data_IF_072379175255
#
_entry.id   IF_072379175255
#
_cell.length_a   1.000
_cell.length_b   1.000
_cell.length_c   1.000
_cell.angle_alpha   90.00
_cell.angle_beta   90.00
_cell.angle_gamma   90.00
#
_symmetry.space_group_name_H-M   'P 1'
#
loop_
_entity.id
_entity.type
_entity.pdbx_description
1 polymer ?
#
# COMPACT_ATOMS: atom_id res chain seq x y z
N UNK A 1 3.49 -14.57 -12.81
CA UNK A 1 3.91 -16.03 -11.75
C UNK A 1 3.79 -15.53 -10.90
N UNK A 2 3.18 -16.67 -9.84
CA UNK A 2 2.63 -16.61 -8.38
C UNK A 2 4.40 -15.56 -7.67
N UNK A 3 5.53 -16.33 -8.15
CA UNK A 3 6.81 -15.43 -7.72
C UNK A 3 6.32 -13.70 -7.49
N UNK A 4 6.30 -13.88 -8.96
CA UNK A 4 5.82 -11.82 -9.59
C UNK A 4 5.01 -11.23 -8.48
N UNK A 5 3.89 -12.23 -8.10
CA UNK A 5 2.78 -11.28 -7.11
C UNK A 5 3.10 -11.18 -5.61
N UNK A 6 4.11 -12.43 -5.23
CA UNK A 6 4.25 -12.66 -4.32
C UNK A 6 5.57 -11.24 -4.01
N UNK A 7 6.40 -11.05 -4.86
CA UNK A 7 7.25 -9.68 -4.62
C UNK A 7 6.27 -8.41 -4.75
N UNK A 8 5.12 -8.23 -5.29
CA UNK A 8 5.17 -7.14 -5.11
C UNK A 8 4.36 -7.20 -4.01
N UNK A 9 3.79 -8.09 -3.25
CA UNK A 9 2.79 -8.20 -1.65
C UNK A 9 3.94 -7.77 -0.51
N UNK A 10 5.24 -8.38 -0.81
CA UNK A 10 6.14 -8.29 0.19
C UNK A 10 6.77 -6.72 -0.40
N UNK A 11 7.25 -6.37 -1.66
CA UNK A 11 7.42 -4.69 -1.40
C UNK A 11 6.94 -4.02 -1.11
N UNK A 12 5.22 -4.29 -1.15
CA UNK A 12 4.44 -3.59 -0.57
C UNK A 12 4.52 -3.20 1.57
N UNK A 13 4.87 -4.44 2.04
CA UNK A 13 4.26 -4.53 3.07
C UNK A 13 5.83 -4.06 4.09
N UNK A 14 6.57 -3.83 3.17
CA UNK A 14 8.05 -3.27 3.52
C UNK A 14 8.15 -1.95 3.36
N UNK A 15 7.45 -1.04 2.60
CA UNK A 15 7.03 0.07 1.89
C UNK A 15 6.01 0.74 3.51
N UNK A 16 4.91 -0.27 3.67
CA UNK A 16 4.42 0.50 4.63
C UNK A 16 4.77 0.34 6.70
N UNK A 17 6.16 0.01 6.75
CA UNK A 17 6.81 0.16 7.62
C UNK A 17 7.78 1.21 7.38
N UNK A 18 7.78 1.88 6.33
CA UNK A 18 8.86 3.02 6.33
C UNK A 18 8.49 4.73 6.97
N UNK A 19 8.74 5.27 7.43
CA UNK A 19 8.53 6.78 7.90
C UNK A 19 7.61 6.92 6.19
N UNK A 20 6.56 8.58 6.45
CA UNK A 20 5.62 8.63 5.39
C UNK A 20 6.75 9.23 4.18
N UNK A 21 8.12 9.57 4.55
CA UNK A 21 8.55 10.68 3.85
C UNK A 21 9.07 9.37 2.53
N UNK A 22 9.77 8.59 3.39
CA UNK A 22 10.49 7.33 2.68
C UNK A 22 9.50 6.52 2.04
N UNK A 23 8.33 6.53 2.31
CA UNK A 23 7.28 5.26 1.91
C UNK A 23 6.73 6.23 0.67
N UNK A 24 6.41 7.67 0.42
CA UNK A 24 5.90 8.11 -0.34
C UNK A 24 6.42 8.06 -1.87
N UNK A 25 7.90 8.24 -2.01
CA UNK A 25 8.40 8.05 -3.56
C UNK A 25 8.20 5.84 -3.92
N UNK A 26 8.36 5.43 -2.68
CA UNK A 26 8.40 3.86 -3.11
C UNK A 26 6.81 3.68 -3.45
N UNK A 27 5.83 4.04 -2.77
CA UNK A 27 4.18 3.66 -2.57
C UNK A 27 4.06 4.34 -4.44
N UNK A 28 4.40 5.70 -4.68
CA UNK A 28 4.36 5.71 -6.26
C UNK A 28 4.64 4.35 -7.52
N UNK A 29 6.06 4.19 -6.64
CA UNK A 29 6.78 3.39 -7.67
C UNK A 29 5.69 1.81 -7.74
N UNK A 30 5.69 1.55 -6.51
CA UNK A 30 4.93 -0.05 -6.45
C UNK A 30 3.44 0.41 -6.85
N UNK A 31 2.99 1.25 -7.19
CA UNK A 31 1.49 1.80 -8.09
C UNK A 31 2.05 1.35 -9.38
N UNK A 32 2.73 2.05 -10.01
CA UNK A 32 3.38 2.13 -11.43
C UNK A 32 3.47 0.85 -11.79
N UNK A 33 4.30 -0.20 -10.94
CA UNK A 33 4.72 -1.43 -10.93
C UNK A 33 3.88 -2.63 -10.70
N UNK A 34 3.07 -2.15 -9.85
CA UNK A 34 1.40 -3.32 -9.90
C UNK A 34 0.64 -2.85 -11.13
N UNK A 35 0.41 -1.47 -11.60
CA UNK A 35 -0.52 -1.56 -12.84
C UNK A 35 0.19 -2.29 -13.96
N UNK A 36 1.52 -1.79 -14.27
CA UNK A 36 2.03 -2.37 -15.35
C UNK A 36 2.33 -3.88 -15.68
N UNK A 37 1.98 -4.73 -13.99
CA UNK A 37 2.95 -6.08 -13.86
C UNK A 37 1.61 -6.98 -14.73
N UNK A 38 0.63 -6.42 -15.30
CA UNK A 38 -0.68 -7.52 -15.87
C UNK A 38 -1.48 -8.40 -14.77
N UNK A 39 -1.05 -8.20 -13.44
CA UNK A 39 -1.52 -9.29 -12.42
C UNK A 39 -2.74 -9.21 -12.29
N UNK A 40 -3.66 -10.09 -12.17
CA UNK A 40 -5.00 -9.85 -11.79
C UNK A 40 -5.11 -9.81 -10.00
N UNK A 41 -5.93 -8.47 -9.85
CA UNK A 41 -5.86 -8.06 -8.92
C UNK A 41 -5.47 -6.59 -8.26
N UNK A 42 -3.48 -7.34 -8.64
CA UNK A 42 -2.49 -6.05 -8.60
C UNK A 42 -2.90 -5.00 -9.56
N UNK A 43 -3.12 -4.99 -10.05
CA UNK A 43 -3.79 -3.90 -11.56
C UNK A 43 -4.69 -2.94 -10.60
N UNK A 44 -5.98 -3.31 -10.33
CA UNK A 44 -6.77 -2.44 -9.13
C UNK A 44 -6.15 -1.78 -8.05
N UNK A 45 -5.47 -2.86 -7.34
CA UNK A 45 -4.91 -2.06 -6.17
C UNK A 45 -3.73 -1.30 -6.88
N UNK A 46 -3.34 -1.32 -7.63
CA UNK A 46 -2.50 -0.07 -7.88
C UNK A 46 -2.58 1.04 -7.70
N UNK A 47 -3.96 1.10 -8.93
CA UNK A 47 -4.66 2.49 -9.25
C UNK A 47 -5.26 2.79 -7.99
N UNK A 48 -5.56 1.92 -7.03
CA UNK A 48 -6.52 2.32 -5.90
C UNK A 48 -5.39 2.99 -5.08
N UNK A 49 -4.25 2.42 -5.08
CA UNK A 49 -3.07 2.86 -4.07
C UNK A 49 -2.69 4.17 -4.62
N UNK A 50 -2.39 4.07 -5.92
CA UNK A 50 -2.39 5.47 -6.52
C UNK A 50 -3.11 6.57 -6.31
N UNK A 51 -4.44 6.21 -6.01
CA UNK A 51 -5.43 7.28 -5.79
C UNK A 51 -5.97 7.91 -4.22
N UNK A 52 -5.47 6.84 -3.51
CA UNK A 52 -5.42 6.90 -2.32
C UNK A 52 -4.07 7.24 -1.69
N UNK A 53 -2.96 7.78 -2.19
CA UNK A 53 -1.88 7.86 -2.09
C UNK A 53 -1.30 8.68 -0.65
N UNK A 54 -1.93 9.90 -0.77
CA UNK A 54 -1.84 10.87 0.52
C UNK A 54 -2.67 10.14 1.58
N UNK A 55 -3.58 9.53 1.58
CA UNK A 55 -4.93 8.78 2.80
C UNK A 55 -3.45 8.18 3.35
N UNK A 56 -2.72 6.97 2.89
CA UNK A 56 -1.83 5.78 2.72
C UNK A 56 -0.85 6.57 3.79
N UNK A 57 -0.19 7.41 3.22
CA UNK A 57 0.78 8.27 4.07
C UNK A 57 0.81 9.18 5.12
N UNK A 58 -0.70 9.36 5.42
CA UNK A 58 -1.30 10.22 6.85
C UNK A 58 -1.40 8.77 7.66
N UNK A 59 -2.17 7.60 6.89
CA UNK A 59 -2.30 6.74 8.55
C UNK A 59 -0.69 6.28 8.46
N UNK A 60 0.43 6.39 7.65
CA UNK A 60 1.64 5.59 8.16
C UNK A 60 2.19 6.70 8.66
N UNK A 61 1.97 8.34 8.68
CA UNK A 61 2.72 9.24 9.70
C UNK A 61 2.19 9.10 11.14
N UNK A 62 0.39 9.15 10.85
CA UNK A 62 -0.40 8.47 12.10
C UNK A 62 0.50 7.73 13.28
N UNK A 63 1.43 6.62 12.61
CA UNK A 63 1.43 5.41 13.17
C UNK A 63 -0.17 4.41 13.83
N UNK A 64 -1.25 4.36 13.09
CA UNK A 64 -1.97 4.19 13.30
C UNK A 64 -2.23 2.43 12.66
N UNK A 65 -2.13 1.57 13.78
CA UNK A 65 -1.98 0.46 13.65
C UNK A 65 -3.53 -0.49 13.22
N UNK A 66 -3.17 -1.66 12.19
CA UNK A 66 -4.14 -2.29 11.52
C UNK A 66 -5.66 -2.32 13.05
N UNK A 67 -4.75 -2.89 13.92
CA UNK A 67 -5.99 -2.90 14.67
C UNK A 67 -6.64 -2.02 16.03
N UNK A 68 -6.32 -0.61 15.79
CA UNK A 68 -6.72 0.85 16.04
C UNK A 68 -7.49 1.42 14.81
N UNK A 69 -7.25 0.93 13.78
CA UNK A 69 -8.12 1.01 12.65
C UNK A 69 -9.47 -0.04 12.75
N UNK A 70 -9.60 -1.38 12.82
CA UNK A 70 -10.29 -2.19 12.99
C UNK A 70 -11.30 -1.40 14.61
N UNK A 71 -10.69 -1.21 15.00
CA UNK A 71 -11.18 -0.90 16.31
C UNK A 71 -12.20 0.60 16.77
N UNK A 72 -11.73 1.66 15.43
CA UNK A 72 -12.19 2.57 15.30
C UNK A 72 -13.49 2.01 14.37
N UNK A 73 -13.14 0.98 13.29
CA UNK A 73 -14.44 1.09 12.49
C UNK A 73 -15.57 0.21 12.91
N UNK A 74 -15.25 -0.29 14.23
CA UNK A 74 -16.47 -1.22 15.00
C UNK A 74 -17.07 -0.52 15.80
N UNK A 75 -16.56 0.65 16.15
CA UNK A 75 -17.45 1.75 16.78
C UNK A 75 -18.48 2.75 16.31
N UNK A 76 -18.61 2.59 15.09
CA UNK A 76 -19.34 3.26 14.21
C UNK A 76 -20.44 2.18 13.70
#
# INVERSE_FOLDING_TARGET
>A
TLWEAYKLKERLRMILKQTADEAAPMLRQWAADAFLSGIPGFVPLGEKIARRHFDILTTIRSGLSNARLEAINNKI
#
